data_IF_215071863908
#
_entry.id   IF_215071863908
#
_cell.length_a   1.000
_cell.length_b   1.000
_cell.length_c   1.000
_cell.angle_alpha   90.00
_cell.angle_beta   90.00
_cell.angle_gamma   90.00
#
_symmetry.space_group_name_H-M   'P 1'
#
loop_
_entity.id
_entity.type
_entity.pdbx_description
1 polymer ?
#
# COMPACT_ATOMS: atom_id res chain seq x y z
N UNK A 1 -16.38 9.80 2.43
CA UNK A 1 -17.43 9.28 3.22
C UNK A 1 -17.15 9.32 4.60
N UNK A 2 -17.71 10.08 5.47
CA UNK A 2 -17.42 10.01 7.13
C UNK A 2 -18.32 8.90 7.18
N UNK A 3 -17.10 7.81 7.95
CA UNK A 3 -18.10 6.79 8.99
C UNK A 3 -18.85 7.86 9.98
N UNK A 4 -19.87 6.36 10.07
CA UNK A 4 -21.27 6.67 10.95
C UNK A 4 -22.03 7.48 10.49
N UNK A 5 -22.11 8.00 9.46
CA UNK A 5 -23.45 8.22 8.46
C UNK A 5 -23.45 7.21 7.17
N UNK A 6 -25.02 7.78 6.92
CA UNK A 6 -25.19 6.86 5.49
C UNK A 6 -25.31 7.84 4.24
N UNK A 7 -24.30 6.90 3.29
CA UNK A 7 -23.99 7.26 2.22
C UNK A 7 -25.12 7.53 1.12
N UNK A 8 -26.07 7.70 1.25
CA UNK A 8 -27.40 7.69 0.25
C UNK A 8 -28.33 9.08 0.91
N UNK A 9 -28.73 8.54 2.29
CA UNK A 9 -29.48 10.29 2.72
C UNK A 9 -28.69 11.24 3.78
N UNK A 10 -27.24 10.73 3.91
CA UNK A 10 -26.12 11.56 5.01
C UNK A 10 -27.11 11.64 6.00
N UNK A 11 -27.99 10.38 6.90
CA UNK A 11 -28.20 10.38 8.10
C UNK A 11 -27.24 10.23 9.11
N UNK A 12 -26.97 10.51 10.23
CA UNK A 12 -25.76 10.18 11.11
C UNK A 12 -26.23 8.66 12.01
N UNK A 13 -25.73 8.23 12.15
CA UNK A 13 -25.74 6.60 12.57
C UNK A 13 -25.72 6.93 14.16
N UNK A 14 -26.78 6.99 14.80
CA UNK A 14 -26.81 7.35 16.06
C UNK A 14 -27.20 6.31 17.50
N UNK A 15 -26.74 4.80 16.94
CA UNK A 15 -27.08 3.43 17.32
C UNK A 15 -26.24 2.83 17.29
N UNK A 16 -25.22 1.60 18.27
CA UNK A 16 -24.38 0.57 17.43
C UNK A 16 -25.41 -0.20 17.03
N UNK A 17 -26.19 -0.26 16.76
CA UNK A 17 -27.37 -1.28 15.77
C UNK A 17 -26.72 -0.85 14.34
N UNK A 18 -27.20 0.47 14.03
CA UNK A 18 -26.85 0.90 12.89
C UNK A 18 -25.59 0.79 12.55
N UNK A 19 -24.33 1.40 13.10
CA UNK A 19 -22.81 1.44 12.71
C UNK A 19 -22.51 0.12 12.48
N UNK A 20 -22.85 -1.29 13.59
CA UNK A 20 -22.47 -2.98 13.00
C UNK A 20 -23.67 -3.53 11.80
N UNK A 21 -24.78 -2.71 11.15
CA UNK A 21 -25.33 -3.05 10.62
C UNK A 21 -24.83 -2.95 8.83
N UNK A 22 -24.65 -4.11 8.50
CA UNK A 22 -23.80 -4.26 6.82
C UNK A 22 -24.53 -5.30 5.84
N UNK A 23 -25.48 -4.75 5.34
CA UNK A 23 -26.49 -5.25 4.60
C UNK A 23 -26.00 -5.75 3.17
N UNK A 24 -24.63 -5.56 3.02
CA UNK A 24 -23.95 -6.22 1.49
C UNK A 24 -22.81 -6.70 2.00
N UNK A 25 -22.34 -7.80 1.05
CA UNK A 25 -21.06 -8.66 1.46
C UNK A 25 -20.10 -7.39 1.00
N UNK A 26 -20.22 -6.70 0.01
CA UNK A 26 -19.02 -5.91 -0.16
C UNK A 26 -18.50 -4.94 0.91
N UNK A 27 -19.66 -4.82 1.80
CA UNK A 27 -19.27 -3.56 3.09
C UNK A 27 -19.65 -2.37 2.83
N UNK A 28 -20.51 -2.10 1.95
CA UNK A 28 -21.67 -0.65 1.42
C UNK A 28 -22.13 -0.87 2.47
N UNK A 29 -22.98 -0.19 3.08
CA UNK A 29 -23.25 0.53 4.58
C UNK A 29 -24.66 1.50 4.18
N UNK A 30 -25.48 1.20 3.84
CA UNK A 30 -27.15 2.31 3.57
C UNK A 30 -27.37 1.58 5.15
N UNK A 31 -28.50 3.08 5.09
CA UNK A 31 -29.39 2.94 6.31
C UNK A 31 -30.04 1.94 6.02
N UNK A 32 -31.29 1.16 7.02
CA UNK A 32 -32.14 0.50 6.93
C UNK A 32 -33.37 0.47 6.13
N UNK A 33 -33.84 2.39 6.43
CA UNK A 33 -34.45 2.83 5.27
C UNK A 33 -34.41 3.06 3.75
N UNK A 34 -33.02 3.18 3.44
CA UNK A 34 -32.77 3.46 2.18
C UNK A 34 -32.42 1.55 1.38
N UNK A 35 -32.09 1.16 2.39
CA UNK A 35 -32.25 -0.51 1.38
C UNK A 35 -33.75 -0.72 1.37
N UNK A 36 -34.51 -0.29 1.87
CA UNK A 36 -36.40 -0.38 1.93
C UNK A 36 -36.30 0.09 0.38
N UNK A 37 -35.82 1.23 -0.16
CA UNK A 37 -36.03 2.03 -1.54
C UNK A 37 -35.08 1.13 -2.26
N UNK A 38 -33.90 0.67 -1.80
CA UNK A 38 -33.16 0.36 -3.28
C UNK A 38 -33.22 -1.15 -3.29
N UNK A 39 -33.41 -1.56 -4.74
CA UNK A 39 -33.19 -3.16 -4.53
C UNK A 39 -32.03 -3.88 -4.58
N UNK A 40 -30.99 -2.72 -4.93
CA UNK A 40 -29.31 -3.05 -5.50
C UNK A 40 -28.54 -2.31 -4.74
N UNK A 41 -27.82 -3.00 -4.28
CA UNK A 41 -26.48 -2.05 -4.15
C UNK A 41 -25.54 -1.22 -4.69
N UNK A 42 -25.61 0.09 -4.93
CA UNK A 42 -24.76 0.81 -5.92
C UNK A 42 -23.55 0.96 -5.84
N UNK A 43 -23.03 0.18 -4.62
CA UNK A 43 -21.56 -0.02 -4.89
C UNK A 43 -21.20 -1.07 -6.22
N UNK A 44 -21.37 -2.30 -5.60
CA UNK A 44 -21.22 -3.92 -6.14
C UNK A 44 -22.55 -4.13 -7.31
N UNK A 45 -23.46 -3.28 -7.07
CA UNK A 45 -24.80 -3.75 -8.47
C UNK A 45 -25.75 -5.06 -7.92
N UNK A 46 -25.06 -5.61 -6.64
CA UNK A 46 -25.70 -6.89 -6.11
C UNK A 46 -27.29 -6.62 -5.71
N UNK A 47 -28.14 -7.62 -5.71
CA UNK A 47 -29.51 -7.79 -4.99
C UNK A 47 -29.41 -7.84 -3.50
N UNK A 48 -30.01 -6.88 -2.90
CA UNK A 48 -30.05 -6.79 -0.96
C UNK A 48 -30.81 -8.06 -0.72
N UNK A 49 -30.41 -9.24 -0.05
CA UNK A 49 -31.10 -10.49 0.33
C UNK A 49 -31.08 -10.22 1.74
N UNK A 50 -32.04 -10.48 2.35
CA UNK A 50 -32.18 -10.30 4.09
C UNK A 50 -31.58 -11.38 4.51
N UNK A 51 -30.98 -12.73 3.96
CA UNK A 51 -30.12 -13.80 4.35
C UNK A 51 -28.54 -13.09 4.20
N UNK A 52 -28.40 -12.13 3.53
CA UNK A 52 -27.04 -11.54 3.71
C UNK A 52 -26.57 -10.87 4.71
N UNK A 53 -27.59 -9.85 5.38
CA UNK A 53 -27.32 -8.88 6.45
C UNK A 53 -26.73 -9.39 7.34
N UNK A 54 -25.54 -8.46 8.01
CA UNK A 54 -25.10 -9.42 8.70
C UNK A 54 -24.95 -8.27 9.85
N UNK A 55 -24.41 -8.47 11.33
CA UNK A 55 -24.07 -7.55 11.94
C UNK A 55 -22.73 -7.84 12.60
N UNK A 56 -21.51 -6.80 12.30
CA UNK A 56 -20.51 -7.08 12.56
C UNK A 56 -20.33 -6.00 13.76
N UNK A 57 -19.80 -6.42 15.08
CA UNK A 57 -19.46 -5.39 16.10
C UNK A 57 -18.28 -5.03 15.98
N UNK A 58 -17.78 -4.17 16.47
CA UNK A 58 -17.17 -2.90 16.51
C UNK A 58 -15.91 -3.83 17.79
N UNK A 59 -14.67 -4.27 16.96
CA UNK A 59 -14.14 -5.13 18.09
C UNK A 59 -13.23 -4.03 18.88
N UNK A 60 -13.26 -2.73 18.15
CA UNK A 60 -11.94 -1.75 19.04
C UNK A 60 -12.42 -1.11 20.08
N UNK A 61 -13.93 -0.80 20.09
CA UNK A 61 -14.71 -0.40 21.14
C UNK A 61 -14.75 -1.55 22.28
N UNK A 62 -14.52 -3.20 22.23
CA UNK A 62 -14.78 -3.74 23.13
C UNK A 62 -13.68 -4.05 23.58
N UNK A 63 -12.65 -3.79 23.33
CA UNK A 63 -11.24 -3.84 24.04
C UNK A 63 -10.59 -3.22 24.87
N UNK A 64 -9.94 -3.16 25.64
CA UNK A 64 -9.20 -2.62 27.00
C UNK A 64 -8.56 -1.35 26.51
N UNK A 65 -7.93 -0.16 26.56
CA UNK A 65 -7.46 1.01 26.40
C UNK A 65 -5.94 0.29 26.52
N UNK A 66 -5.18 -0.65 27.24
CA UNK A 66 -4.02 -1.67 26.67
C UNK A 66 -4.22 -2.37 25.67
N UNK A 67 -5.37 -2.95 25.47
CA UNK A 67 -5.29 -3.61 24.02
C UNK A 67 -5.18 -3.25 22.88
N UNK A 68 -6.02 -1.85 22.85
CA UNK A 68 -6.18 -1.21 22.12
C UNK A 68 -4.75 -0.40 21.44
N UNK A 69 -3.78 -0.41 22.36
CA UNK A 69 -2.53 0.73 22.35
C UNK A 69 -1.41 -0.74 21.91
N UNK A 70 -2.14 -1.84 21.56
CA UNK A 70 -1.32 -3.32 20.90
C UNK A 70 -2.03 -3.08 19.66
N UNK A 71 -2.55 -2.42 19.22
CA UNK A 71 -3.26 -2.90 17.61
C UNK A 71 -3.19 -1.65 16.90
N UNK A 72 -2.80 -2.09 15.58
CA UNK A 72 -1.88 -1.26 14.50
C UNK A 72 -2.98 -1.88 13.30
N UNK A 73 -2.61 -1.04 12.41
CA UNK A 73 -3.86 -1.21 10.95
C UNK A 73 -2.30 -1.06 9.92
N UNK A 74 -2.61 -2.16 8.74
CA UNK A 74 -1.87 -2.32 7.67
C UNK A 74 -2.09 -1.05 6.85
N UNK A 75 -0.72 -0.06 6.31
CA UNK A 75 -0.85 0.41 6.11
C UNK A 75 -0.08 1.07 4.60
N UNK A 76 -0.65 1.00 3.68
CA UNK A 76 0.30 0.41 2.26
C UNK A 76 0.59 1.68 1.61
N UNK A 77 1.05 2.81 2.57
CA UNK A 77 1.54 4.12 1.67
C UNK A 77 2.98 3.99 2.68
N UNK A 78 3.19 2.88 3.68
CA UNK A 78 4.70 2.77 4.66
C UNK A 78 5.21 1.50 4.05
N UNK A 79 6.34 1.18 4.14
CA UNK A 79 7.05 0.64 3.62
C UNK A 79 8.56 0.53 5.02
N UNK A 80 8.46 -1.38 5.40
CA UNK A 80 9.92 -1.69 5.92
C UNK A 80 10.92 -2.18 5.34
N UNK A 81 12.03 -1.40 4.73
CA UNK A 81 13.22 -1.98 4.08
C UNK A 81 14.29 -2.47 4.74
N UNK A 82 14.74 -3.44 4.72
CA UNK A 82 15.53 -4.28 5.62
C UNK A 82 16.98 -5.11 4.10
N UNK A 83 17.59 -5.03 4.84
CA UNK A 83 18.86 -5.35 4.28
C UNK A 83 19.79 -4.42 3.35
N UNK A 84 19.48 -3.10 3.80
CA UNK A 84 20.31 -2.26 3.65
C UNK A 84 21.70 -1.96 3.65
N UNK A 85 22.55 -1.94 3.43
CA UNK A 85 24.31 -1.44 3.27
C UNK A 85 24.37 -0.57 4.08
N UNK A 86 25.69 -0.35 4.86
CA UNK A 86 25.69 0.78 5.84
C UNK A 86 26.47 1.83 5.13
N UNK A 87 26.36 2.10 4.34
CA UNK A 87 27.04 2.87 3.11
C UNK A 87 26.31 4.10 2.64
N UNK A 88 24.66 3.58 2.67
CA UNK A 88 23.48 3.95 2.26
C UNK A 88 22.68 4.29 3.33
N UNK A 89 23.08 4.02 4.83
CA UNK A 89 22.09 3.98 5.83
C UNK A 89 21.84 5.29 6.13
N UNK A 90 21.66 6.30 5.70
CA UNK A 90 21.41 7.69 6.08
C UNK A 90 20.12 8.13 5.27
N UNK A 91 19.62 8.97 5.69
CA UNK A 91 18.11 9.31 5.26
C UNK A 91 18.19 10.69 4.24
N UNK A 92 19.12 11.54 4.09
CA UNK A 92 19.59 12.05 3.20
C UNK A 92 19.92 11.73 2.08
N UNK A 93 21.23 10.20 1.58
CA UNK A 93 21.31 9.58 1.13
C UNK A 93 20.16 8.67 0.41
N UNK A 94 19.33 8.02 1.26
CA UNK A 94 18.06 7.21 0.61
C UNK A 94 16.96 8.25 0.19
N UNK A 95 16.75 9.59 0.28
CA UNK A 95 16.16 10.12 -0.36
C UNK A 95 16.35 10.81 -1.77
N UNK A 96 17.61 10.98 -2.10
CA UNK A 96 18.17 10.82 -3.48
C UNK A 96 17.45 10.31 -4.52
N UNK A 97 17.73 10.63 -5.62
CA UNK A 97 17.05 10.33 -7.10
C UNK A 97 17.37 8.56 -6.92
N UNK A 98 18.86 8.49 -7.38
CA UNK A 98 19.07 7.16 -7.02
C UNK A 98 18.86 6.35 -6.22
N UNK A 99 18.26 6.49 -4.80
CA UNK A 99 17.59 5.09 -4.26
C UNK A 99 16.26 5.11 -4.19
N UNK A 100 15.47 5.77 -2.99
CA UNK A 100 14.09 5.93 -2.75
C UNK A 100 13.05 7.45 -3.55
N UNK A 101 14.36 8.30 -3.61
CA UNK A 101 13.93 9.60 -4.33
C UNK A 101 12.82 9.30 -5.50
N UNK A 102 13.30 8.22 -6.17
CA UNK A 102 12.87 7.93 -7.92
C UNK A 102 11.62 7.41 -7.56
N UNK A 103 10.84 6.55 -6.61
CA UNK A 103 10.00 6.15 -6.64
C UNK A 103 8.26 7.17 -6.53
N UNK A 104 8.64 8.19 -5.39
CA UNK A 104 7.96 9.04 -5.33
C UNK A 104 8.02 10.11 -4.20
N UNK A 105 7.16 11.13 -3.63
CA UNK A 105 7.49 11.35 -3.08
C UNK A 105 7.49 11.13 -1.41
N UNK A 106 8.45 11.21 -0.64
CA UNK A 106 8.53 10.58 0.60
C UNK A 106 8.26 12.16 1.76
N UNK A 107 7.27 11.61 2.73
CA UNK A 107 6.39 12.33 3.94
C UNK A 107 7.11 12.37 5.01
N UNK A 108 7.88 11.02 5.11
CA UNK A 108 8.58 10.61 6.36
C UNK A 108 8.84 9.63 6.13
N UNK A 109 10.52 9.54 6.57
CA UNK A 109 11.54 8.29 6.47
C UNK A 109 12.27 8.64 7.85
N UNK A 110 12.32 7.32 8.69
CA UNK A 110 13.06 6.85 9.85
C UNK A 110 13.95 5.46 9.78
N UNK A 111 14.96 5.51 10.29
CA UNK A 111 15.98 4.65 9.68
C UNK A 111 16.01 4.08 11.49
N UNK A 112 15.98 2.93 12.08
CA UNK A 112 16.20 2.30 13.02
C UNK A 112 16.52 0.38 13.00
N UNK A 113 17.60 0.17 13.95
CA UNK A 113 17.64 -1.28 13.80
C UNK A 113 18.43 -1.97 12.22
N UNK A 114 19.25 -0.81 11.67
CA UNK A 114 19.17 -1.03 10.06
C UNK A 114 18.34 -1.26 9.34
N UNK A 115 17.01 -1.03 9.45
CA UNK A 115 15.90 -0.58 8.96
C UNK A 115 15.36 0.60 8.58
N UNK A 116 14.85 0.52 7.57
CA UNK A 116 14.24 1.99 7.02
C UNK A 116 13.09 1.77 6.79
N UNK A 117 11.94 2.41 7.32
CA UNK A 117 10.64 3.14 7.57
C UNK A 117 10.45 3.89 6.93
N UNK A 118 9.84 4.32 5.61
CA UNK A 118 9.46 4.90 5.01
C UNK A 118 8.01 5.36 4.32
N UNK A 119 7.09 6.02 4.49
CA UNK A 119 6.23 6.71 4.48
C UNK A 119 6.30 7.78 3.04
N UNK A 120 5.41 7.04 1.48
CA UNK A 120 5.39 7.43 0.41
C UNK A 120 3.55 8.71 0.75
N UNK A 121 3.68 9.24 -0.14
CA UNK A 121 2.76 10.48 -0.42
C UNK A 121 1.34 9.20 -1.02
N UNK A 122 1.42 8.43 -1.72
CA UNK A 122 0.67 7.66 -2.08
C UNK A 122 0.71 6.21 -1.85
N UNK A 123 -0.58 5.41 -2.24
CA UNK A 123 -0.29 4.04 -2.04
C UNK A 123 0.15 3.79 -3.43
N UNK A 124 0.42 3.69 -4.22
CA UNK A 124 0.96 3.49 -6.05
C UNK A 124 2.19 4.23 -5.50
N UNK A 125 2.91 5.07 -5.01
CA UNK A 125 4.26 4.84 -5.23
C UNK A 125 4.87 4.37 -3.86
N UNK A 126 5.08 3.60 -3.13
CA UNK A 126 4.86 2.75 -2.22
C UNK A 126 4.44 1.61 -2.84
N UNK A 127 3.90 1.03 -3.82
CA UNK A 127 3.75 -0.58 -4.54
C UNK A 127 5.15 0.19 -5.89
N UNK A 128 4.89 1.11 -6.33
CA UNK A 128 6.13 0.82 -7.41
C UNK A 128 7.69 0.83 -6.44
N UNK A 129 7.95 1.42 -5.78
CA UNK A 129 9.26 1.05 -5.00
C UNK A 129 9.09 -0.55 -4.45
N UNK A 130 8.02 -0.75 -3.81
CA UNK A 130 8.07 -2.34 -3.54
C UNK A 130 8.41 -3.29 -4.79
N UNK A 131 7.87 -3.08 -5.97
CA UNK A 131 8.09 -3.98 -6.83
C UNK A 131 9.20 -3.82 -7.23
N UNK A 132 10.06 -2.62 -7.51
CA UNK A 132 11.38 -2.29 -8.08
C UNK A 132 12.05 -3.15 -7.30
N UNK A 133 12.15 -2.84 -6.16
CA UNK A 133 13.55 -2.97 -4.42
C UNK A 133 12.64 -4.52 -3.75
N UNK A 134 11.68 -4.65 -4.04
CA UNK A 134 11.47 -6.34 -2.85
C UNK A 134 12.56 -7.22 -3.71
N UNK A 135 13.40 -8.01 -2.77
CA UNK A 135 14.23 -9.38 -3.47
C UNK A 135 15.26 -8.81 -4.26
N UNK A 136 15.56 -7.49 -4.45
CA UNK A 136 17.03 -6.81 -5.40
C UNK A 136 18.00 -7.18 -4.63
N UNK A 137 19.42 -7.02 -5.53
CA UNK A 137 20.64 -7.09 -4.23
C UNK A 137 20.95 -5.32 -4.27
N UNK A 138 21.39 -4.97 -3.37
CA UNK A 138 22.54 -3.66 -3.38
C UNK A 138 23.91 -3.95 -2.87
N UNK A 139 24.92 -3.87 -2.92
CA UNK A 139 26.44 -4.11 -2.50
C UNK A 139 26.42 -5.50 -1.68
N UNK A 140 25.98 -6.43 -2.91
CA UNK A 140 26.02 -8.04 -2.26
C UNK A 140 24.79 -8.06 -1.23
N UNK A 141 24.11 -7.33 -0.39
CA UNK A 141 23.32 -7.49 0.31
C UNK A 141 21.73 -7.43 -0.23
N UNK A 142 20.71 -8.96 0.48
CA UNK A 142 19.78 -8.65 -0.46
C UNK A 142 18.48 -7.61 0.65
N UNK A 143 17.77 -6.87 -0.40
CA UNK A 143 16.63 -6.10 0.24
C UNK A 143 16.17 -6.86 0.24
N UNK A 144 14.69 -6.47 1.10
CA UNK A 144 13.91 -7.26 1.70
C UNK A 144 12.71 -6.60 2.16
N UNK A 145 11.42 -6.45 1.87
CA UNK A 145 10.78 -5.21 1.86
C UNK A 145 9.01 -5.52 2.39
N UNK A 146 8.30 -5.15 3.36
CA UNK A 146 6.79 -5.47 3.91
C UNK A 146 6.13 -4.05 3.98
N UNK A 147 5.00 -4.13 3.36
CA UNK A 147 4.54 -3.05 4.03
C UNK A 147 4.64 -2.69 5.42
N UNK A 148 4.16 -1.69 5.93
CA UNK A 148 3.95 -0.91 7.41
C UNK A 148 3.11 -0.74 7.57
N UNK A 149 2.41 -0.38 9.06
CA UNK A 149 1.48 -0.10 9.59
C UNK A 149 1.67 1.05 10.39
N UNK A 150 -0.18 1.49 10.51
CA UNK A 150 -0.06 2.93 11.50
C UNK A 150 -0.57 2.47 12.90
N UNK A 151 -0.24 3.02 13.62
CA UNK A 151 -0.99 3.40 15.12
C UNK A 151 -1.73 4.27 15.13
N UNK A 152 -2.74 3.84 16.22
CA UNK A 152 -4.14 4.59 16.99
C UNK A 152 -3.22 5.94 17.59
N UNK A 153 -4.40 7.16 17.37
CA UNK A 153 -3.68 8.22 18.30
C UNK A 153 -4.11 8.29 19.62
N UNK A 154 -2.90 8.06 20.31
CA UNK A 154 -3.25 7.87 21.76
C UNK A 154 -4.65 8.54 22.58
N UNK A 155 -4.24 9.98 22.08
CA UNK A 155 -6.01 10.46 23.04
C UNK A 155 -7.05 9.71 21.97
N UNK A 156 -6.97 9.34 21.02
CA UNK A 156 -7.99 8.74 20.56
C UNK A 156 -8.36 7.53 20.93
N UNK A 157 -7.62 6.64 21.54
CA UNK A 157 -7.70 5.60 22.08
C UNK A 157 -7.71 6.12 23.81
N UNK A 158 -7.46 7.21 23.77
CA UNK A 158 -8.29 7.78 25.70
C UNK A 158 -9.76 8.09 25.52
N UNK A 159 -10.17 7.96 24.54
CA UNK A 159 -11.47 8.78 24.20
C UNK A 159 -11.43 10.03 24.07
N UNK A 160 -10.18 10.59 23.90
CA UNK A 160 -10.17 12.18 24.16
C UNK A 160 -10.18 12.89 22.91
N UNK A 161 -10.71 13.71 22.46
CA UNK A 161 -10.20 14.63 21.10
C UNK A 161 -8.88 15.37 20.50
N UNK A 162 -8.07 14.76 19.54
CA UNK A 162 -7.08 15.24 19.18
C UNK A 162 -6.74 16.63 19.08
N UNK A 163 -6.20 17.31 19.44
CA UNK A 163 -5.73 18.77 19.15
C UNK A 163 -4.39 18.85 18.28
N UNK A 164 -4.03 17.80 17.67
CA UNK A 164 -2.69 18.24 16.77
C UNK A 164 -3.83 18.30 15.34
N UNK A 165 -3.86 19.58 14.98
CA UNK A 165 -4.51 19.66 12.91
C UNK A 165 -3.38 18.66 12.05
N UNK A 166 -2.32 18.02 12.68
CA UNK A 166 -1.61 17.68 11.27
C UNK A 166 -1.19 16.02 12.16
N UNK A 167 -2.18 15.37 12.84
CA UNK A 167 -1.81 13.91 13.74
C UNK A 167 -1.56 12.75 12.77
N UNK A 168 -0.50 12.07 12.53
CA UNK A 168 0.00 11.32 11.36
C UNK A 168 -0.96 9.62 11.92
N UNK A 169 -1.71 9.98 13.11
CA UNK A 169 -2.03 8.87 13.62
C UNK A 169 -3.64 8.58 13.59
N UNK A 170 -3.98 7.13 13.16
CA UNK A 170 -5.42 6.59 13.00
C UNK A 170 -6.50 7.01 13.93
N UNK A 171 -7.22 8.07 13.96
CA UNK A 171 -8.39 8.58 14.82
C UNK A 171 -9.54 7.41 14.42
N UNK A 172 -9.96 6.28 13.70
CA UNK A 172 -11.22 5.89 13.11
C UNK A 172 -11.08 4.58 13.26
N UNK A 173 -11.80 3.74 14.09
CA UNK A 173 -12.04 2.41 13.58
C UNK A 173 -13.16 1.75 13.57
N UNK A 174 -13.45 1.25 12.31
CA UNK A 174 -14.39 0.66 11.72
C UNK A 174 -15.38 -1.03 12.11
N UNK A 175 -16.29 -1.46 12.22
CA UNK A 175 -16.20 -2.55 11.94
C UNK A 175 -15.39 -3.85 11.13
N UNK A 176 -15.24 -3.20 9.97
CA UNK A 176 -14.07 -3.27 8.85
C UNK A 176 -13.13 -3.47 8.84
N UNK A 177 -12.50 -2.54 9.94
CA UNK A 177 -10.98 -2.28 9.94
C UNK A 177 -10.35 -3.74 10.74
N UNK A 178 -9.42 -3.83 9.30
CA UNK A 178 -8.16 -5.00 9.74
C UNK A 178 -6.93 -4.55 10.69
N UNK A 179 -7.88 -4.91 12.06
CA UNK A 179 -6.45 -4.75 13.30
C UNK A 179 -5.65 -6.04 13.54
N UNK A 180 -4.70 -4.92 13.39
CA UNK A 180 -3.41 -7.07 14.20
C UNK A 180 -3.00 -6.63 15.24
N UNK A 181 -2.51 -7.39 16.40
CA UNK A 181 -2.14 -7.27 17.69
C UNK A 181 -0.09 -7.48 17.24
N UNK A 182 0.58 -6.10 17.75
CA UNK A 182 2.12 -5.68 17.48
C UNK A 182 2.85 -6.90 17.47
N UNK A 183 2.59 -8.18 18.18
CA UNK A 183 3.37 -9.02 18.71
C UNK A 183 2.88 -10.41 17.09
N UNK A 184 2.14 -9.84 16.60
CA UNK A 184 1.94 -10.80 15.29
C UNK A 184 2.08 -9.47 13.41
N UNK A 185 3.25 -8.69 13.94
CA UNK A 185 3.65 -7.90 13.09
C UNK A 185 4.31 -8.47 12.24
N UNK A 186 5.27 -9.12 12.42
CA UNK A 186 5.87 -10.01 11.22
C UNK A 186 5.05 -10.72 10.33
N UNK A 187 4.02 -12.10 10.92
CA UNK A 187 3.14 -12.70 10.23
C UNK A 187 2.08 -11.99 9.72
N UNK A 188 1.52 -11.52 10.02
CA UNK A 188 0.49 -10.19 9.36
C UNK A 188 0.79 -9.69 8.74
N UNK A 189 1.99 -8.74 8.66
CA UNK A 189 2.57 -7.87 7.00
C UNK A 189 3.08 -9.24 6.62
N UNK A 190 3.78 -9.90 6.42
CA UNK A 190 3.77 -11.05 5.44
C UNK A 190 2.72 -11.27 4.56
N UNK A 191 1.75 -11.81 5.41
CA UNK A 191 0.99 -12.58 4.85
C UNK A 191 -0.29 -11.57 4.08
N UNK A 192 -0.37 -10.21 4.70
CA UNK A 192 -1.52 -8.95 4.46
C UNK A 192 -0.31 -8.38 2.99
N UNK A 193 0.93 -8.64 3.06
CA UNK A 193 1.98 -8.17 2.18
C UNK A 193 2.70 -8.84 0.99
N UNK A 194 2.06 -9.90 1.35
CA UNK A 194 2.62 -10.71 -0.02
C UNK A 194 2.07 -10.19 -1.54
N UNK A 195 3.47 -9.32 -1.51
CA UNK A 195 3.53 -8.50 -2.66
C UNK A 195 3.93 -9.63 -3.41
N UNK A 196 2.99 -10.28 -4.76
CA UNK A 196 3.91 -11.36 -5.88
C UNK A 196 4.26 -10.39 -6.70
N UNK A 197 5.83 -10.72 -6.69
CA UNK A 197 6.39 -10.35 -7.31
C UNK A 197 6.28 -10.72 -8.84
N UNK A 198 5.52 -10.24 -10.01
CA UNK A 198 5.61 -10.98 -11.13
C UNK A 198 6.46 -12.00 -11.66
N UNK A 199 6.54 -13.09 -12.07
CA UNK A 199 7.03 -13.97 -11.92
C UNK A 199 8.50 -13.48 -13.42
N UNK A 200 7.98 -12.39 -14.29
CA UNK A 200 8.37 -11.62 -15.04
C UNK A 200 10.09 -10.81 -14.47
N UNK A 201 9.95 -11.08 -13.40
CA UNK A 201 12.05 -10.51 -12.73
C UNK A 201 12.81 -11.37 -13.96
N UNK A 202 12.39 -11.20 -14.96
CA UNK A 202 13.93 -11.61 -16.18
C UNK A 202 15.37 -11.31 -15.56
N UNK A 203 15.34 -10.06 -15.21
CA UNK A 203 16.46 -9.51 -14.84
C UNK A 203 16.92 -9.58 -13.33
N UNK A 204 16.17 -10.36 -12.31
CA UNK A 204 16.38 -10.25 -11.11
C UNK A 204 17.89 -10.64 -11.08
N UNK A 205 19.05 -11.36 -12.08
CA UNK A 205 20.06 -12.02 -11.76
C UNK A 205 21.02 -10.98 -12.46
N UNK A 206 20.27 -10.09 -12.92
CA UNK A 206 21.47 -8.87 -13.90
C UNK A 206 21.28 -7.71 -12.69
N UNK A 207 20.40 -7.56 -11.76
CA UNK A 207 20.52 -6.68 -10.68
C UNK A 207 21.28 -7.04 -9.37
N UNK A 208 22.19 -8.22 -9.78
CA UNK A 208 23.68 -8.27 -8.77
C UNK A 208 24.54 -7.17 -9.18
N UNK A 209 24.39 -6.64 -9.99
CA UNK A 209 25.81 -6.22 -10.35
C UNK A 209 26.02 -4.65 -9.99
N UNK A 210 24.50 -4.10 -10.16
CA UNK A 210 24.09 -2.22 -9.58
C UNK A 210 24.20 -2.06 -8.03
N UNK A 211 25.78 -1.74 -8.21
CA UNK A 211 26.02 -1.39 -6.90
C UNK A 211 26.01 0.37 -6.10
N UNK A 212 25.56 0.82 -7.33
CA UNK A 212 25.96 2.74 -7.56
C UNK A 212 24.20 3.16 -7.21
N UNK A 213 23.10 2.58 -7.51
CA UNK A 213 21.43 3.07 -7.27
C UNK A 213 20.52 1.73 -7.39
N UNK A 214 19.55 1.91 -6.81
CA UNK A 214 18.17 1.11 -6.93
C UNK A 214 17.49 1.21 -8.28
N UNK A 215 16.76 -0.08 -8.59
CA UNK A 215 16.85 -0.57 -9.50
C UNK A 215 15.40 0.44 -9.94
N UNK A 216 15.38 0.97 -11.09
CA UNK A 216 14.40 2.04 -11.97
C UNK A 216 12.88 1.30 -11.93
N UNK A 217 11.79 1.95 -11.90
CA UNK A 217 10.30 1.74 -11.56
C UNK A 217 10.02 0.16 -12.67
N UNK A 218 9.65 -0.82 -12.42
CA UNK A 218 9.29 -1.47 -13.32
C UNK A 218 8.77 -1.64 -14.40
N UNK A 219 7.76 -0.51 -14.87
CA UNK A 219 7.61 0.19 -15.95
C UNK A 219 8.78 0.73 -16.49
N UNK A 220 9.75 1.24 -16.17
CA UNK A 220 11.07 1.33 -17.07
C UNK A 220 11.22 0.10 -17.75
N UNK A 221 11.79 -0.54 -16.35
CA UNK A 221 12.54 -1.92 -16.44
C UNK A 221 11.67 -2.43 -17.81
N UNK A 222 10.35 -2.70 -18.12
CA UNK A 222 10.12 -2.98 -19.00
C UNK A 222 9.95 -2.38 -20.59
N UNK A 223 10.17 -1.51 -20.46
CA UNK A 223 10.61 -0.29 -21.28
C UNK A 223 11.76 -0.83 -21.97
N UNK A 224 12.70 -0.67 -20.62
CA UNK A 224 14.27 -1.56 -21.53
C UNK A 224 14.35 -2.46 -22.15
N UNK A 225 13.72 -3.79 -21.32
CA UNK A 225 13.33 -5.12 -21.81
C UNK A 225 13.24 -4.91 -23.14
N UNK A 226 11.89 -4.31 -23.33
CA UNK A 226 11.78 -4.11 -25.00
C UNK A 226 12.20 -3.62 -26.13
N UNK A 227 13.06 -2.54 -25.64
CA UNK A 227 14.56 -2.16 -26.61
C UNK A 227 15.21 -2.84 -26.15
N UNK A 228 15.93 -3.33 -25.28
CA UNK A 228 16.69 -4.67 -25.83
C UNK A 228 16.89 -6.08 -26.24
N UNK A 229 15.55 -6.40 -26.69
CA UNK A 229 14.98 -7.57 -27.42
C UNK A 229 14.70 -7.15 -28.57
N UNK A 230 13.98 -5.84 -28.71
CA UNK A 230 14.26 -5.29 -30.36
C UNK A 230 15.49 -4.74 -30.52
N UNK A 231 16.49 -4.17 -30.32
CA UNK A 231 18.02 -4.49 -30.56
C UNK A 231 18.80 -5.74 -30.88
N UNK A 232 18.25 -6.55 -30.11
CA UNK A 232 18.79 -7.79 -30.20
C UNK A 232 18.28 -8.91 -31.43
N UNK A 233 16.92 -7.87 -31.49
CA UNK A 233 16.24 -9.02 -33.03
C UNK A 233 16.47 -8.13 -34.29
N UNK A 234 16.67 -6.48 -34.40
CA UNK A 234 17.10 -6.04 -35.45
C UNK A 234 18.41 -6.47 -35.41
N UNK A 235 19.09 -7.19 -36.61
CA UNK A 235 20.63 -7.04 -37.50
C UNK A 235 20.72 -5.51 -38.10
N UNK A 236 21.77 -5.02 -37.79
CA UNK A 236 21.97 -3.57 -38.56
C UNK A 236 22.06 -3.20 -40.01
N UNK A 237 21.91 -4.54 -40.59
CA UNK A 237 21.13 -4.25 -41.86
C UNK A 237 19.57 -4.57 -42.21
N UNK A 238 18.78 -4.65 -41.69
CA UNK A 238 17.48 -4.15 -41.39
C UNK A 238 17.12 -2.23 -41.43
N UNK A 239 18.05 -1.38 -40.19
CA UNK A 239 17.91 -0.90 -40.40
C UNK A 239 18.62 0.53 -41.65
N UNK A 240 19.90 0.02 -42.27
CA UNK A 240 20.15 0.09 -43.87
C UNK A 240 19.45 0.39 -44.74
N UNK A 241 18.59 -1.16 -44.45
CA UNK A 241 17.14 -1.12 -45.64
C UNK A 241 16.53 -0.12 -45.45
N UNK A 242 15.68 0.11 -44.10
CA UNK A 242 15.21 1.17 -44.20
C UNK A 242 15.51 2.60 -44.53
N UNK A 243 16.82 3.17 -43.78
CA UNK A 243 17.35 4.03 -43.97
C UNK A 243 17.73 4.51 -45.87
N UNK A 244 17.60 3.58 -46.46
CA UNK A 244 17.76 3.46 -47.80
C UNK A 244 16.72 3.45 -48.69
N UNK A 245 15.36 3.16 -48.09
CA UNK A 245 14.34 3.37 -48.41
C UNK A 245 13.71 4.84 -48.11
N UNK A 246 14.08 5.11 -47.04
CA UNK A 246 14.16 6.81 -46.76
C UNK A 246 14.62 7.84 -47.48
N UNK A 247 15.94 7.16 -47.85
CA UNK A 247 16.66 8.17 -48.80
C UNK A 247 16.16 8.54 -49.95
N UNK A 248 15.13 7.73 -50.98
CA UNK A 248 15.55 7.50 -52.07
C UNK A 248 14.01 8.26 -52.24
N UNK A 249 13.35 9.26 -51.65
CA UNK A 249 11.91 9.96 -51.78
C UNK A 249 13.16 11.73 -51.53
#
# INVERSE_FOLDING_TARGET
MSFGECPICCDEYTSPSMLEFFPCKCGYQPCMFCIKQMKQCPHCKELYQEANFRTIPNKFYSMSESERKQQRIVNKQNLIIRGLSDDILDEQILRQYNFLGQYGTIVDMQISNRQCYVKFDTESQALDCALAINFSYFDSKLITLTFGYQKFCTSFICGHKCHSKSCQFIHEATPLTKMFHVEDEYKQLTEATKIVCPREKENYHLQKEQTQQFPPKIQIQNQLLKLKKWNAENDFLQLLEIVRAELKD
#
